data_IF_335841729017
#
_entry.id   IF_335841729017
#
_cell.length_a   1.000
_cell.length_b   1.000
_cell.length_c   1.000
_cell.angle_alpha   90.00
_cell.angle_beta   90.00
_cell.angle_gamma   90.00
#
_symmetry.space_group_name_H-M   'P 1'
#
loop_
_entity.id
_entity.type
_entity.pdbx_description
1 polymer ?
#
# COMPACT_ATOMS: atom_id res chain seq x y z
N UNK A 1 -22.70 -7.56 -3.83
CA UNK A 1 -21.88 -8.73 -3.57
C UNK A 1 -20.52 -8.31 -3.42
N UNK A 2 -19.61 -8.55 -2.37
CA UNK A 2 -18.23 -8.07 -2.34
C UNK A 2 -17.43 -8.43 -3.19
N UNK A 3 -16.05 -7.09 -3.31
CA UNK A 3 -14.98 -7.55 -4.36
C UNK A 3 -14.67 -9.01 -4.56
N UNK A 4 -14.79 -9.31 -6.06
CA UNK A 4 -14.20 -10.42 -5.90
C UNK A 4 -12.75 -10.01 -6.20
N UNK A 5 -11.55 -11.03 -5.89
CA UNK A 5 -10.17 -11.03 -6.50
C UNK A 5 -10.05 -12.59 -6.77
N UNK A 6 -9.43 -12.74 -7.98
CA UNK A 6 -8.81 -14.03 -7.98
C UNK A 6 -7.59 -14.71 -7.37
N UNK A 7 -6.51 -13.55 -7.68
CA UNK A 7 -5.71 -12.89 -6.95
C UNK A 7 -4.72 -11.76 -5.68
N UNK A 8 -3.86 -12.00 -5.29
CA UNK A 8 -3.89 -10.76 -4.96
C UNK A 8 -3.18 -9.94 -5.30
N UNK A 9 -3.71 -9.02 -5.01
CA UNK A 9 -4.22 -7.21 -5.77
C UNK A 9 -2.88 -6.23 -5.25
N UNK A 10 -1.84 -5.52 -5.81
CA UNK A 10 -0.94 -5.18 -5.15
C UNK A 10 -1.55 -3.43 -4.99
N UNK A 11 -2.51 -3.05 -4.32
CA UNK A 11 -3.48 -2.18 -4.23
C UNK A 11 -3.13 -1.87 -2.65
N UNK A 12 -1.74 -0.81 -2.65
CA UNK A 12 -1.02 -0.05 -1.23
C UNK A 12 -2.22 0.87 -0.82
N UNK A 13 -1.93 1.64 0.49
CA UNK A 13 -1.97 2.31 1.44
C UNK A 13 -1.30 3.48 1.68
N UNK A 14 -1.86 4.88 2.17
CA UNK A 14 -0.93 5.65 2.72
C UNK A 14 -0.74 4.91 4.17
N UNK A 15 -0.07 5.78 5.12
CA UNK A 15 0.70 6.15 6.36
C UNK A 15 -0.98 6.27 6.60
N UNK A 16 -1.46 7.10 5.99
CA UNK A 16 -2.57 7.94 6.75
C UNK A 16 -3.81 6.98 6.86
N UNK A 17 -4.15 6.41 5.97
CA UNK A 17 -4.92 5.03 6.14
C UNK A 17 -4.91 4.19 7.24
N UNK A 18 -3.44 3.73 6.85
CA UNK A 18 -3.50 2.86 8.66
C UNK A 18 -3.63 3.49 9.64
N UNK A 19 -3.11 4.70 10.03
CA UNK A 19 -3.56 5.81 11.26
C UNK A 19 -5.04 5.40 11.22
N UNK A 20 -5.94 5.75 10.64
CA UNK A 20 -7.54 5.78 10.68
C UNK A 20 -7.87 4.05 10.71
N UNK A 21 -7.39 3.44 9.90
CA UNK A 21 -8.13 2.13 9.83
C UNK A 21 -7.67 1.14 11.60
N UNK A 22 -6.17 1.68 11.89
CA UNK A 22 -5.81 0.70 12.84
C UNK A 22 -5.77 1.74 14.11
N UNK A 23 -6.30 3.26 14.21
CA UNK A 23 -6.46 3.55 15.13
C UNK A 23 -5.18 4.16 15.92
N UNK A 24 -3.87 4.22 14.86
CA UNK A 24 -2.93 4.72 15.53
C UNK A 24 -2.76 5.56 15.87
N UNK A 25 -1.83 6.06 17.12
CA UNK A 25 -1.69 7.28 17.67
C UNK A 25 0.39 7.21 17.47
N UNK A 26 0.79 8.61 17.93
CA UNK A 26 1.65 8.98 17.02
C UNK A 26 2.95 7.82 18.59
N UNK A 27 2.31 7.60 19.61
CA UNK A 27 2.88 6.65 20.22
C UNK A 27 3.59 5.45 19.72
N UNK A 28 2.48 4.66 19.26
CA UNK A 28 2.27 3.68 18.59
C UNK A 28 3.37 3.22 17.65
N UNK A 29 3.55 4.71 17.32
CA UNK A 29 4.86 4.65 15.70
C UNK A 29 5.58 4.77 16.32
N UNK A 30 6.22 5.64 17.52
CA UNK A 30 7.84 5.23 18.37
C UNK A 30 8.34 4.08 18.80
N UNK A 31 7.77 3.35 18.77
CA UNK A 31 8.43 1.75 19.40
C UNK A 31 8.92 1.23 17.99
N UNK A 32 8.38 1.85 16.63
CA UNK A 32 8.91 1.07 15.21
C UNK A 32 7.96 0.01 14.88
N UNK A 33 7.92 -0.21 13.68
CA UNK A 33 7.11 -1.24 13.34
C UNK A 33 7.30 -1.76 12.08
N UNK A 34 6.52 -3.24 12.25
CA UNK A 34 6.78 -4.53 11.40
C UNK A 34 5.63 -4.62 10.41
N UNK A 35 5.64 -3.93 9.00
CA UNK A 35 4.45 -4.12 8.14
C UNK A 35 4.47 -5.56 7.42
N UNK A 36 3.68 -5.91 7.92
CA UNK A 36 3.65 -7.97 6.89
C UNK A 36 3.11 -7.28 5.96
N UNK A 37 2.86 -7.78 4.59
CA UNK A 37 2.13 -7.72 3.62
C UNK A 37 2.35 -6.62 3.12
N UNK A 38 2.84 -6.07 3.33
CA UNK A 38 2.95 -3.88 2.83
C UNK A 38 2.62 -3.89 1.30
N UNK A 39 3.06 -4.84 0.44
CA UNK A 39 2.81 -4.72 -1.00
C UNK A 39 3.14 -2.96 -1.69
N UNK A 40 2.71 -2.51 -1.82
CA UNK A 40 3.29 -1.17 -2.14
C UNK A 40 2.57 0.00 -1.76
N UNK A 41 2.25 -0.34 -0.07
CA UNK A 41 1.94 0.88 0.63
C UNK A 41 3.01 1.76 0.60
N UNK A 42 3.29 3.05 0.81
CA UNK A 42 3.94 4.31 1.82
C UNK A 42 3.87 4.62 2.70
N UNK A 43 3.59 3.42 3.88
CA UNK A 43 3.68 3.44 5.19
C UNK A 43 5.03 3.52 5.36
N UNK A 44 6.08 2.74 5.34
CA UNK A 44 7.35 2.32 5.28
C UNK A 44 8.08 3.60 4.83
N UNK A 45 7.85 4.22 3.80
CA UNK A 45 8.39 5.37 2.97
C UNK A 45 8.44 6.67 3.62
N UNK A 46 7.24 6.65 4.23
CA UNK A 46 6.53 7.90 4.88
C UNK A 46 7.13 7.83 6.36
N UNK A 47 6.94 6.42 6.94
CA UNK A 47 7.72 6.60 8.24
C UNK A 47 9.10 7.14 8.40
N UNK A 48 9.99 6.48 7.53
CA UNK A 48 11.59 6.56 6.74
C UNK A 48 11.93 8.18 6.78
N UNK A 49 10.74 8.97 6.23
CA UNK A 49 11.27 10.70 5.63
C UNK A 49 10.18 11.29 6.86
N UNK A 50 9.78 10.75 8.12
CA UNK A 50 9.57 10.87 9.27
C UNK A 50 10.94 11.09 10.23
N UNK A 51 11.87 9.98 10.08
CA UNK A 51 12.71 9.71 10.69
C UNK A 51 12.31 8.56 12.05
N UNK A 52 11.03 7.84 11.67
CA UNK A 52 10.58 6.68 12.29
C UNK A 52 11.07 5.01 11.73
N UNK A 53 11.22 4.32 12.74
CA UNK A 53 11.44 3.30 11.97
C UNK A 53 10.39 2.25 11.59
N UNK A 54 10.08 1.63 10.28
CA UNK A 54 9.55 0.94 9.91
C UNK A 54 10.55 -0.37 8.91
N UNK A 55 9.85 -1.31 9.16
CA UNK A 55 10.46 -2.71 8.18
C UNK A 55 9.11 -3.03 7.98
N UNK A 56 9.29 -3.05 6.50
CA UNK A 56 8.05 -4.10 5.83
C UNK A 56 8.38 -5.78 4.72
N UNK A 57 7.71 -6.22 4.96
CA UNK A 57 7.94 -7.54 4.49
C UNK A 57 7.20 -8.05 3.28
N UNK A 58 7.09 -8.35 2.20
CA UNK A 58 6.27 -8.48 1.05
C UNK A 58 6.92 -9.61 0.12
N UNK A 59 6.21 -10.79 -0.26
CA UNK A 59 6.89 -11.66 -1.66
C UNK A 59 7.13 -10.88 -2.42
N UNK A 60 6.09 -9.52 -3.15
CA UNK A 60 6.28 -8.70 -4.07
C UNK A 60 7.76 -7.88 -4.15
N UNK A 61 8.45 -7.91 -3.29
CA UNK A 61 9.43 -7.06 -3.02
C UNK A 61 10.86 -8.03 -4.20
N UNK A 62 10.17 -8.89 -4.12
CA UNK A 62 11.16 -9.85 -4.83
C UNK A 62 11.26 -9.49 -6.80
N UNK A 63 10.68 -8.96 -7.25
CA UNK A 63 10.32 -8.13 -8.33
C UNK A 63 10.66 -6.39 -8.33
N UNK A 64 11.30 -5.93 -9.68
CA UNK A 64 11.27 -4.21 -10.12
C UNK A 64 9.78 -3.65 -9.53
N UNK A 65 10.16 -2.13 -9.18
CA UNK A 65 9.32 -1.27 -8.82
C UNK A 65 8.46 -1.06 -9.72
N UNK A 66 9.10 -1.03 -11.63
CA UNK A 66 8.76 -1.02 -12.90
C UNK A 66 7.48 -1.98 -13.03
N UNK A 67 7.80 -3.52 -12.49
CA UNK A 67 6.90 -4.62 -12.55
C UNK A 67 5.68 -4.17 -11.56
N UNK A 68 5.97 -3.53 -10.25
CA UNK A 68 5.24 -3.41 -9.39
C UNK A 68 3.82 -2.49 -9.87
N UNK A 69 4.47 -1.50 -10.56
CA UNK A 69 3.71 -0.33 -11.09
C UNK A 69 2.73 -1.30 -12.70
N UNK A 70 3.52 -1.88 -13.17
CA UNK A 70 2.40 -2.37 -14.14
C UNK A 70 1.36 -3.32 -13.61
N UNK A 71 1.58 -4.19 -12.61
CA UNK A 71 0.86 -5.19 -11.93
C UNK A 71 -0.26 -4.41 -11.38
N UNK A 72 -0.20 -2.91 -10.71
CA UNK A 72 -1.29 -1.71 -10.23
C UNK A 72 -1.73 -1.45 -11.30
N UNK A 73 -1.06 -0.74 -12.28
CA UNK A 73 -2.07 -0.28 -13.54
C UNK A 73 -3.47 -0.91 -13.93
N UNK A 74 -2.59 -2.83 -14.32
CA UNK A 74 -3.59 -3.68 -14.74
C UNK A 74 -4.61 -4.00 -13.97
N UNK A 75 -4.40 -3.28 -12.38
CA UNK A 75 -5.86 -3.74 -12.00
C UNK A 75 -6.60 -2.77 -11.26
N UNK A 76 -6.58 -1.18 -11.75
CA UNK A 76 -6.58 -0.17 -11.58
C UNK A 76 -8.34 -0.65 -12.44
N UNK A 77 -8.31 -0.83 -13.86
CA UNK A 77 -9.49 -0.61 -14.36
C UNK A 77 -10.40 -1.66 -13.36
N UNK A 78 -10.47 -3.10 -13.24
CA UNK A 78 -11.23 -3.86 -12.88
C UNK A 78 -11.67 -3.72 -11.19
N UNK A 79 -10.52 -2.95 -10.53
CA UNK A 79 -10.93 -2.59 -9.22
C UNK A 79 -12.11 -1.55 -9.24
N UNK A 80 -11.54 -0.59 -9.72
CA UNK A 80 -13.12 0.64 -9.72
C UNK A 80 -13.97 -0.14 -10.55
N UNK A 81 -14.15 -0.82 -11.79
CA UNK A 81 -15.85 -1.39 -12.08
C UNK A 81 -16.27 -1.46 -10.73
N UNK A 82 -15.80 -2.68 -10.01
CA UNK A 82 -16.27 -3.55 -8.87
C UNK A 82 -16.64 -2.58 -7.96
N UNK A 83 -15.97 -1.41 -7.36
CA UNK A 83 -16.05 -0.18 -6.17
C UNK A 83 -17.28 0.78 -6.52
N UNK A 84 -17.02 0.91 -8.29
CA UNK A 84 -18.58 2.22 -9.02
C UNK A 84 -19.78 1.23 -8.96
N UNK A 85 -19.66 -0.30 -8.82
CA UNK A 85 -20.61 -1.22 -8.52
C UNK A 85 -21.90 -1.47 -7.41
N UNK A 86 -20.77 -1.22 -6.32
CA UNK A 86 -20.95 -1.68 -4.71
C UNK A 86 -21.05 -0.50 -3.86
N UNK A 87 -21.37 0.94 -4.45
CA UNK A 87 -20.70 2.29 -3.66
C UNK A 87 -21.50 1.82 -2.31
N UNK A 88 -22.82 1.38 -1.97
CA UNK A 88 -23.14 1.08 -0.63
C UNK A 88 -22.32 0.04 0.67
N UNK A 89 -21.36 -0.65 0.07
CA UNK A 89 -19.96 -1.67 0.25
C UNK A 89 -18.99 -0.86 0.96
N UNK A 90 -18.91 0.29 0.52
CA UNK A 90 -17.63 1.49 1.04
C UNK A 90 -17.67 2.39 2.41
N UNK A 91 -17.01 2.51 2.94
CA UNK A 91 -16.84 3.96 3.64
C UNK A 91 -16.09 4.96 2.78
N UNK A 92 -17.31 6.26 2.39
CA UNK A 92 -16.66 7.42 1.70
C UNK A 92 -16.04 7.95 3.13
N UNK A 93 -16.03 8.14 4.19
CA UNK A 93 -15.83 9.40 5.00
C UNK A 93 -14.24 10.21 4.84
N UNK A 94 -13.49 9.40 4.22
CA UNK A 94 -12.15 9.74 3.79
C UNK A 94 -12.23 10.06 2.66
N UNK A 95 -12.01 8.81 1.63
CA UNK A 95 -12.25 9.04 0.56
C UNK A 95 -13.34 9.14 -0.19
N UNK A 96 -13.73 10.29 -1.02
CA UNK A 96 -15.12 11.24 -1.34
C UNK A 96 -15.66 11.01 -2.40
N UNK A 97 -15.04 9.71 -3.33
CA UNK A 97 -16.05 8.85 -4.14
C UNK A 97 -14.83 7.80 -4.84
N UNK A 98 -14.91 7.12 -5.56
CA UNK A 98 -14.23 5.92 -6.19
C UNK A 98 -12.52 6.95 -6.81
N UNK A 99 -12.95 7.43 -7.67
CA UNK A 99 -11.96 8.28 -8.16
C UNK A 99 -10.88 8.96 -7.29
N UNK A 100 -11.44 9.66 -5.90
CA UNK A 100 -10.56 9.95 -5.04
C UNK A 100 -9.62 9.09 -4.31
N UNK A 101 -10.62 7.75 -4.37
CA UNK A 101 -9.89 6.15 -3.90
C UNK A 101 -8.44 6.04 -4.95
N UNK A 102 -8.87 6.06 -6.25
CA UNK A 102 -7.83 5.92 -6.89
C UNK A 102 -6.56 6.68 -7.24
N UNK A 103 -7.18 8.10 -7.00
CA UNK A 103 -5.77 9.16 -6.93
C UNK A 103 -4.74 8.71 -5.67
N UNK A 104 -5.57 8.83 -4.15
CA UNK A 104 -4.92 8.09 -3.15
C UNK A 104 -3.81 6.91 -3.87
N UNK A 105 -4.26 5.80 -4.04
CA UNK A 105 -4.00 4.73 -4.53
C UNK A 105 -2.73 5.07 -5.32
N UNK A 106 -2.87 5.51 -6.48
CA UNK A 106 -1.64 5.67 -7.39
C UNK A 106 -0.49 6.98 -6.71
N UNK A 107 -1.32 7.68 -5.51
CA UNK A 107 0.07 8.35 -4.96
C UNK A 107 0.78 7.93 -3.94
N UNK A 108 -0.04 6.73 -3.27
CA UNK A 108 0.53 6.20 -2.49
C UNK A 108 1.67 4.88 -3.12
N UNK A 109 1.07 4.50 -4.29
CA UNK A 109 2.36 3.88 -5.34
C UNK A 109 3.40 4.49 -5.61
N UNK A 110 3.39 6.01 -5.72
CA UNK A 110 4.52 6.81 -6.43
C UNK A 110 5.15 7.07 -4.91
N UNK A 111 5.08 7.06 -3.85
CA UNK A 111 5.85 7.56 -2.67
C UNK A 111 6.43 6.40 -2.85
N UNK A 112 5.80 5.15 -2.81
CA UNK A 112 6.25 3.76 -2.73
C UNK A 112 7.46 3.27 -3.51
N UNK A 113 7.26 3.64 -4.62
CA UNK A 113 8.16 3.53 -5.44
C UNK A 113 9.50 4.59 -5.74
N UNK A 114 9.65 5.48 -5.17
CA UNK A 114 10.49 6.58 -4.94
C UNK A 114 11.73 6.00 -4.00
N UNK A 115 11.14 5.56 -3.05
CA UNK A 115 11.94 5.23 -2.03
C UNK A 115 12.15 3.23 -2.21
N UNK A 116 11.43 2.79 -2.77
CA UNK A 116 11.32 1.06 -3.21
C UNK A 116 12.75 0.48 -3.76
N UNK A 117 12.79 1.72 -4.85
CA UNK A 117 14.31 1.24 -5.94
C UNK A 117 15.09 1.06 -4.87
N UNK A 118 15.39 2.19 -4.05
CA UNK A 118 16.93 2.73 -3.24
C UNK A 118 16.77 1.37 -2.34
N UNK A 119 15.68 0.98 -1.53
CA UNK A 119 15.45 0.12 -0.71
C UNK A 119 15.57 -1.31 -0.53
N UNK A 120 15.51 -1.71 -2.05
CA UNK A 120 14.84 -3.59 -2.29
C UNK A 120 15.66 -3.76 -1.84
N UNK A 121 15.77 -4.90 -0.92
CA UNK A 121 16.98 -5.80 -0.46
C UNK A 121 17.58 -5.25 0.74
N UNK A 122 17.28 -3.62 0.69
CA UNK A 122 18.04 -3.12 1.76
C UNK A 122 17.28 -3.53 3.63
N UNK A 123 17.39 -2.93 4.38
CA UNK A 123 17.17 -2.49 5.53
C UNK A 123 15.94 -2.41 5.86
N UNK A 124 15.06 -2.00 4.89
CA UNK A 124 13.73 -1.56 5.54
C UNK A 124 12.55 -2.26 4.73
N UNK A 125 12.96 -2.73 3.62
CA UNK A 125 11.80 -3.26 2.15
C UNK A 125 12.03 -4.46 2.28
N UNK A 126 12.02 -5.59 2.64
CA UNK A 126 12.63 -7.13 3.04
C UNK A 126 11.77 -7.90 2.46
N UNK A 127 12.91 -8.54 0.90
CA UNK A 127 12.53 -9.75 -0.07
C UNK A 127 12.17 -11.13 1.16
N UNK A 128 11.20 -11.38 0.77
CA UNK A 128 10.68 -13.18 1.26
C UNK A 128 11.96 -14.14 0.31
N UNK A 129 12.94 -14.66 0.89
CA UNK A 129 13.32 -15.51 -0.04
C UNK A 129 12.96 -17.12 0.20
N UNK A 130 11.94 -17.77 -0.52
CA UNK A 130 12.31 -18.93 -0.92
C UNK A 130 12.85 -19.57 -0.17
N UNK A 131 12.65 -20.94 0.58
CA UNK A 131 13.51 -21.97 1.03
C UNK A 131 13.86 -23.00 -0.38
#
# INVERSE_FOLDING_TARGET
MAINLDHIVPWGRTRKEYELMFGLEPADLAAGVLDCGGGPSSFTAEMAADGLHAVSVDPIYAVPGREIRARFEATVGPMLAQVRATPDQWVWRYHRNPDDLCANRRAALDRFLLDYELQRGGNQMLRLRRP
#
